data_IF_170141279114
#
_entry.id   IF_170141279114
#
_cell.length_a   1.000
_cell.length_b   1.000
_cell.length_c   1.000
_cell.angle_alpha   90.00
_cell.angle_beta   90.00
_cell.angle_gamma   90.00
#
_symmetry.space_group_name_H-M   'P 1'
#
loop_
_entity.id
_entity.type
_entity.pdbx_description
1 polymer ?
#
# COMPACT_ATOMS: atom_id res chain seq x y z
N UNK A 1 16.46 2.87 2.49
CA UNK A 1 16.13 4.12 1.76
C UNK A 1 14.88 4.27 1.33
N UNK A 2 14.91 3.37 0.48
CA UNK A 2 13.07 3.73 -0.61
C UNK A 2 11.90 3.72 0.24
N UNK A 3 12.04 2.53 1.30
CA UNK A 3 10.48 2.08 2.12
C UNK A 3 10.39 3.32 3.05
N UNK A 4 11.50 4.59 3.57
CA UNK A 4 10.66 5.43 3.92
C UNK A 4 10.00 6.47 3.48
N UNK A 5 10.68 6.60 2.13
CA UNK A 5 10.17 7.98 1.38
C UNK A 5 8.91 7.35 0.64
N UNK A 6 8.44 6.06 0.63
CA UNK A 6 7.10 5.21 0.19
C UNK A 6 6.33 5.38 1.75
N UNK A 7 6.65 5.15 2.66
CA UNK A 7 5.81 6.00 4.10
C UNK A 7 5.60 6.63 3.97
N UNK A 8 6.63 7.97 3.62
CA UNK A 8 6.16 9.62 4.16
C UNK A 8 4.98 9.71 2.89
N UNK A 9 5.44 9.45 1.47
CA UNK A 9 3.97 9.63 0.68
C UNK A 9 2.73 9.12 1.03
N UNK A 10 2.64 7.25 1.33
CA UNK A 10 1.69 7.01 1.78
C UNK A 10 0.44 7.89 3.19
N UNK A 11 1.58 8.16 3.77
CA UNK A 11 1.04 9.04 5.63
C UNK A 11 0.24 10.00 4.70
N UNK A 12 1.04 10.99 3.88
CA UNK A 12 0.59 12.38 3.35
C UNK A 12 -0.73 12.16 2.54
N UNK A 13 -0.62 10.93 1.59
CA UNK A 13 -1.72 10.75 0.96
C UNK A 13 -3.27 10.49 2.04
N UNK A 14 -2.94 9.72 2.92
CA UNK A 14 -3.53 8.74 3.87
C UNK A 14 -4.90 9.93 4.69
N UNK A 15 -4.04 11.06 5.15
CA UNK A 15 -4.51 12.48 5.55
C UNK A 15 -5.84 12.96 4.53
N UNK A 16 -5.49 13.51 3.46
CA UNK A 16 -6.28 13.94 2.68
C UNK A 16 -7.72 12.56 2.36
N UNK A 17 -7.06 11.53 1.90
CA UNK A 17 -8.22 10.60 1.83
C UNK A 17 -8.92 10.06 2.87
N UNK A 18 -9.03 10.38 4.21
CA UNK A 18 -9.79 10.41 5.53
C UNK A 18 -10.26 11.84 5.57
N UNK A 19 -9.42 12.77 5.13
CA UNK A 19 -10.50 14.30 4.96
C UNK A 19 -11.68 14.10 4.20
N UNK A 20 -11.78 13.42 2.97
CA UNK A 20 -12.46 13.17 1.72
C UNK A 20 -13.41 12.40 1.85
N UNK A 21 -12.83 11.13 2.55
CA UNK A 21 -14.18 10.00 3.02
C UNK A 21 -13.95 9.57 4.56
N UNK A 22 -14.44 10.09 5.89
CA UNK A 22 -14.15 9.50 6.81
C UNK A 22 -14.27 8.64 7.32
N UNK A 23 -15.30 7.57 6.33
CA UNK A 23 -15.96 6.19 6.63
C UNK A 23 -14.99 5.65 5.79
N UNK A 24 -13.84 5.82 4.85
CA UNK A 24 -13.61 4.41 3.32
C UNK A 24 -13.14 3.50 4.70
N UNK A 25 -13.26 2.36 4.53
CA UNK A 25 -12.62 1.10 4.50
C UNK A 25 -10.94 0.85 3.93
N UNK A 26 -10.87 -0.33 4.24
CA UNK A 26 -9.64 -1.01 4.35
C UNK A 26 -9.50 -1.12 3.14
N UNK A 27 -8.67 -1.41 2.07
CA UNK A 27 -8.84 -1.64 0.72
C UNK A 27 -9.12 -3.01 0.80
N UNK A 28 -9.75 -3.67 -0.50
CA UNK A 28 -9.60 -5.17 -0.62
C UNK A 28 -8.65 -6.07 0.00
N UNK A 29 -8.52 -7.22 0.71
CA UNK A 29 -7.70 -8.22 0.89
C UNK A 29 -7.19 -8.78 0.21
N UNK A 30 -7.96 -8.80 -1.08
CA UNK A 30 -7.28 -9.76 -2.47
C UNK A 30 -6.61 -8.89 -3.07
N UNK A 31 -6.36 -7.45 -3.16
CA UNK A 31 -5.85 -6.50 -3.87
C UNK A 31 -4.42 -6.20 -3.23
N UNK A 32 -4.54 -6.38 -1.96
CA UNK A 32 -3.54 -5.61 -1.11
C UNK A 32 -2.10 -7.21 -0.99
N UNK A 33 -3.21 -8.51 -0.75
CA UNK A 33 -2.28 -9.41 -1.42
C UNK A 33 -1.47 -9.84 -2.23
N UNK A 34 -2.28 -9.40 -3.48
CA UNK A 34 -2.00 -9.46 -4.66
C UNK A 34 -0.31 -8.73 -4.78
N UNK A 35 -0.41 -7.55 -4.65
CA UNK A 35 -0.13 -6.27 -4.65
C UNK A 35 1.59 -6.66 -3.45
N UNK A 36 1.63 -6.73 -2.59
CA UNK A 36 2.57 -7.22 -1.88
C UNK A 36 3.24 -8.27 -1.86
N UNK A 37 2.82 -9.78 -2.35
CA UNK A 37 3.06 -10.99 -2.95
C UNK A 37 3.68 -10.97 -4.19
N UNK A 38 3.34 -9.99 -4.50
CA UNK A 38 4.31 -10.09 -6.27
C UNK A 38 5.21 -9.47 -6.35
N UNK A 39 5.65 -8.96 -5.13
CA UNK A 39 7.39 -8.55 -5.07
C UNK A 39 7.87 -9.76 -3.60
N UNK A 40 7.40 -9.67 -2.75
CA UNK A 40 7.58 -10.43 -1.43
C UNK A 40 7.26 -11.64 -1.46
N UNK A 41 6.38 -12.44 -2.40
CA UNK A 41 5.94 -13.83 -1.92
C UNK A 41 7.26 -15.10 -2.24
N UNK A 42 6.46 -16.16 -2.44
CA UNK A 42 7.55 -17.37 -2.87
C UNK A 42 7.58 -17.55 -4.01
N UNK A 43 6.84 -17.23 -5.33
CA UNK A 43 6.76 -17.02 -6.15
C UNK A 43 7.06 -15.61 -6.86
N UNK A 44 7.31 -14.52 -6.49
CA UNK A 44 7.51 -12.84 -6.59
C UNK A 44 8.30 -13.44 -8.21
N UNK A 45 7.47 -12.55 -9.12
CA UNK A 45 8.75 -12.55 -10.44
C UNK A 45 8.98 -11.16 -10.48
N UNK A 46 8.92 -10.05 -9.47
CA UNK A 46 9.48 -9.08 -9.65
C UNK A 46 10.22 -8.94 -8.27
N UNK A 47 11.93 -9.22 -8.32
CA UNK A 47 12.84 -9.28 -7.31
C UNK A 47 13.04 -7.73 -7.28
N UNK A 48 13.40 -7.60 -6.02
CA UNK A 48 13.64 -6.21 -5.44
C UNK A 48 14.91 -5.62 -6.57
#
# INVERSE_FOLDING_TARGET
MHNAIVLEEIAYMGIFCRQLAPQLPAMQQTLLDKHYLRKHGAKAYYGQ
#
